data_IF_584955136890
#
_entry.id   IF_584955136890
#
_cell.length_a   1.000
_cell.length_b   1.000
_cell.length_c   1.000
_cell.angle_alpha   90.00
_cell.angle_beta   90.00
_cell.angle_gamma   90.00
#
_symmetry.space_group_name_H-M   'P 1'
#
loop_
_entity.id
_entity.type
_entity.pdbx_description
1 polymer ?
#
# COMPACT_ATOMS: atom_id res chain seq x y z
N UNK A 1 -32.70 -28.31 -25.10
CA UNK A 1 -31.04 -27.91 -24.95
C UNK A 1 -31.10 -26.70 -24.54
N UNK A 2 -30.47 -26.25 -23.39
CA UNK A 2 -30.23 -25.00 -22.89
C UNK A 2 -28.62 -25.11 -23.22
N UNK A 3 -28.33 -23.83 -23.51
CA UNK A 3 -26.81 -23.89 -23.58
C UNK A 3 -26.55 -22.79 -22.77
N UNK A 4 -25.56 -23.25 -21.22
CA UNK A 4 -24.70 -22.37 -20.56
C UNK A 4 -23.57 -21.40 -21.04
N UNK A 5 -23.79 -19.52 -20.90
CA UNK A 5 -22.87 -18.63 -21.05
C UNK A 5 -21.76 -18.72 -20.40
N UNK A 6 -21.39 -19.71 -19.44
CA UNK A 6 -20.25 -19.37 -18.27
C UNK A 6 -18.64 -19.32 -19.24
N UNK A 7 -18.79 -19.91 -20.30
CA UNK A 7 -17.37 -20.65 -20.71
C UNK A 7 -16.62 -18.90 -21.33
N UNK A 8 -16.76 -17.74 -21.41
CA UNK A 8 -15.94 -16.51 -21.94
C UNK A 8 -15.01 -15.44 -21.22
N UNK A 9 -14.84 -15.91 -19.94
CA UNK A 9 -14.86 -14.92 -19.02
C UNK A 9 -13.63 -15.29 -18.54
N UNK A 10 -13.02 -16.07 -18.67
CA UNK A 10 -11.97 -16.79 -18.22
C UNK A 10 -10.80 -17.23 -18.84
N UNK A 11 -10.79 -16.93 -20.04
CA UNK A 11 -10.53 -16.85 -21.13
C UNK A 11 -9.35 -15.98 -21.44
N UNK A 12 -10.02 -14.15 -21.42
CA UNK A 12 -9.51 -12.94 -21.27
C UNK A 12 -8.69 -12.78 -20.05
N UNK A 13 -8.88 -12.92 -19.25
CA UNK A 13 -8.41 -12.70 -17.56
C UNK A 13 -6.65 -13.67 -17.49
N UNK A 14 -6.59 -14.10 -18.43
CA UNK A 14 -5.39 -15.24 -18.55
C UNK A 14 -4.78 -14.86 -19.73
N UNK A 15 -4.88 -13.98 -20.64
CA UNK A 15 -4.23 -13.67 -21.91
C UNK A 15 -3.54 -12.06 -21.46
N UNK A 16 -4.16 -11.38 -20.16
CA UNK A 16 -4.28 -10.50 -20.06
C UNK A 16 -2.19 -10.44 -19.21
N UNK A 17 -2.80 -11.38 -18.02
CA UNK A 17 -1.21 -11.64 -17.50
C UNK A 17 -0.88 -12.45 -18.46
N UNK A 18 -0.50 -13.04 -19.50
CA UNK A 18 0.60 -13.41 -20.49
C UNK A 18 1.34 -12.23 -21.61
N UNK A 19 0.85 -11.20 -21.18
CA UNK A 19 1.12 -10.18 -21.89
C UNK A 19 1.91 -9.24 -20.76
N UNK A 20 1.96 -9.20 -19.82
CA UNK A 20 2.21 -8.14 -18.43
C UNK A 20 3.75 -8.97 -18.39
N UNK A 21 4.56 -10.29 -18.70
CA UNK A 21 5.34 -10.68 -18.52
C UNK A 21 6.37 -11.09 -19.51
N UNK A 22 5.75 -10.49 -20.84
CA UNK A 22 6.72 -10.30 -21.96
C UNK A 22 7.61 -8.87 -21.95
N UNK A 23 6.71 -8.16 -21.47
CA UNK A 23 7.90 -6.75 -21.32
C UNK A 23 8.78 -6.35 -20.39
N UNK A 24 8.79 -7.58 -19.22
CA UNK A 24 10.08 -7.12 -18.50
C UNK A 24 11.28 -8.01 -18.89
N UNK A 25 11.71 -8.20 -19.76
CA UNK A 25 13.18 -8.86 -20.25
C UNK A 25 13.31 -8.43 -21.63
N UNK A 26 14.23 -7.20 -21.85
CA UNK A 26 15.33 -7.62 -22.93
C UNK A 26 15.68 -5.76 -22.56
N UNK A 27 16.49 -5.19 -21.58
CA UNK A 27 17.48 -4.49 -21.66
C UNK A 27 18.67 -5.06 -21.17
N UNK A 28 19.33 -5.67 -22.21
CA UNK A 28 20.71 -6.01 -22.40
C UNK A 28 21.29 -4.97 -22.62
N UNK A 29 21.74 -3.68 -21.71
CA UNK A 29 23.54 -3.40 -22.08
C UNK A 29 23.80 -3.69 -22.75
N UNK A 30 23.73 -3.07 -23.61
CA UNK A 30 24.85 -3.34 -25.03
C UNK A 30 26.03 -2.51 -25.13
N UNK A 31 27.29 -2.87 -23.95
CA UNK A 31 28.41 -1.85 -23.95
C UNK A 31 29.15 -2.06 -25.43
N UNK A 32 28.67 -0.88 -25.86
CA UNK A 32 28.79 -0.98 -27.29
C UNK A 32 30.67 -0.15 -27.02
N UNK A 33 31.78 -1.20 -27.01
CA UNK A 33 33.06 -0.85 -27.11
C UNK A 33 33.39 -0.28 -28.78
N UNK A 34 33.43 1.14 -28.62
CA UNK A 34 33.41 1.91 -29.78
C UNK A 34 35.16 1.62 -30.41
N UNK A 35 35.26 0.73 -31.01
CA UNK A 35 36.69 0.61 -31.98
C UNK A 35 36.66 1.72 -32.10
N UNK A 36 37.71 2.75 -32.11
CA UNK A 36 37.92 3.70 -33.41
C UNK A 36 39.39 3.10 -34.24
N UNK A 37 38.81 2.60 -35.24
CA UNK A 37 39.78 2.68 -36.14
C UNK A 37 40.48 3.84 -36.88
N UNK A 38 41.78 3.91 -36.68
CA UNK A 38 42.23 5.26 -37.09
C UNK A 38 43.59 4.18 -37.88
N UNK A 39 43.34 4.48 -39.52
CA UNK A 39 44.89 3.86 -39.89
C UNK A 39 45.29 2.20 -40.11
N UNK A 40 44.37 1.60 -39.63
CA UNK A 40 44.51 0.07 -40.08
C UNK A 40 45.56 -0.48 -38.82
N UNK A 41 45.25 0.03 -37.46
CA UNK A 41 46.63 -0.85 -36.20
C UNK A 41 45.16 -0.72 -35.36
N UNK A 42 44.82 -2.48 -35.10
CA UNK A 42 43.84 -2.55 -33.61
C UNK A 42 45.35 -2.90 -32.61
N UNK A 43 44.73 -1.56 -31.80
CA UNK A 43 44.94 -1.85 -30.36
C UNK A 43 44.39 -2.86 -29.55
N UNK A 44 44.82 -3.98 -28.97
CA UNK A 44 44.28 -4.87 -28.13
C UNK A 44 44.84 -4.59 -26.95
N UNK A 45 44.30 -3.92 -26.08
CA UNK A 45 44.96 -3.47 -24.67
C UNK A 45 44.52 -5.69 -23.90
N UNK A 46 45.55 -5.93 -23.82
CA UNK A 46 46.00 -7.52 -22.43
C UNK A 46 47.08 -6.86 -21.82
N UNK A 47 46.70 -6.69 -20.55
CA UNK A 47 47.61 -6.64 -19.62
C UNK A 47 49.03 -6.77 -19.60
N UNK A 48 49.98 -6.50 -19.57
CA UNK A 48 51.27 -6.89 -19.21
C UNK A 48 52.21 -7.06 -20.51
N UNK A 49 52.30 -6.98 -21.83
CA UNK A 49 52.81 -7.73 -22.87
C UNK A 49 52.82 -6.26 -23.92
N UNK A 50 54.33 -6.33 -24.20
CA UNK A 50 55.11 -5.44 -24.74
C UNK A 50 54.55 -5.25 -26.41
N UNK A 51 54.01 -3.94 -27.04
CA UNK A 51 53.39 -3.85 -28.05
C UNK A 51 54.58 -3.70 -29.27
N UNK A 52 54.46 -4.79 -29.73
CA UNK A 52 54.94 -4.99 -31.19
C UNK A 52 54.45 -4.19 -32.18
N UNK A 53 54.85 -2.64 -32.68
CA UNK A 53 54.03 -2.28 -34.31
C UNK A 53 54.79 -2.81 -35.62
N UNK A 54 54.09 -3.98 -35.68
CA UNK A 54 54.01 -4.18 -37.14
C UNK A 54 53.79 -3.39 -37.83
N UNK A 55 54.40 -3.11 -39.04
CA UNK A 55 54.73 -1.83 -40.17
C UNK A 55 53.93 -2.47 -41.13
N UNK A 56 53.08 -1.80 -41.38
CA UNK A 56 52.40 -1.66 -42.93
C UNK A 56 53.03 -1.15 -43.94
N UNK A 57 53.17 -2.72 -44.62
CA UNK A 57 53.90 -1.75 -46.13
C UNK A 57 52.96 -0.60 -47.41
N UNK A 58 53.74 0.48 -47.33
CA UNK A 58 53.02 0.99 -48.07
C UNK A 58 52.57 0.69 -49.11
N UNK A 59 52.28 0.69 -50.19
CA UNK A 59 52.22 0.19 -51.60
C UNK A 59 52.54 1.26 -52.43
N UNK A 60 53.85 0.80 -52.91
CA UNK A 60 54.29 2.14 -54.38
C UNK A 60 53.97 1.50 -55.55
N UNK A 61 53.38 1.65 -56.48
CA UNK A 61 53.14 1.95 -57.45
C UNK A 61 54.46 2.30 -58.24
N UNK A 62 55.02 1.55 -59.13
CA UNK A 62 55.87 1.77 -60.43
C UNK A 62 57.36 2.65 -60.07
N UNK A 63 58.00 1.87 -59.97
CA UNK A 63 59.39 2.11 -60.77
C UNK A 63 60.40 3.43 -60.28
N UNK A 64 61.57 2.34 -59.68
CA UNK A 64 62.57 2.88 -60.16
C UNK A 64 63.48 2.33 -58.78
N UNK A 65 64.74 1.52 -59.31
CA UNK A 65 65.74 0.71 -58.97
C UNK A 65 66.02 1.82 -57.20
N UNK A 66 66.04 1.48 -56.21
CA UNK A 66 66.38 2.17 -54.80
C UNK A 66 66.75 1.62 -53.92
N UNK A 67 67.84 0.56 -53.99
CA UNK A 67 68.34 0.35 -52.85
C UNK A 67 68.01 1.08 -51.26
N UNK A 68 66.96 0.75 -50.95
CA UNK A 68 67.01 1.35 -49.25
C UNK A 68 66.58 0.20 -48.39
N UNK A 69 67.64 -0.07 -48.25
CA UNK A 69 67.93 -1.06 -46.57
C UNK A 69 66.77 -0.53 -45.37
N UNK A 70 65.92 -1.24 -44.80
CA UNK A 70 64.91 -0.07 -44.11
C UNK A 70 65.62 0.81 -43.28
N UNK A 71 65.44 2.06 -42.96
CA UNK A 71 65.58 2.53 -42.12
C UNK A 71 64.37 2.69 -41.24
N UNK A 72 65.17 2.27 -40.37
CA UNK A 72 65.09 2.17 -38.63
C UNK A 72 65.06 3.16 -38.52
N UNK A 73 64.02 4.24 -38.29
CA UNK A 73 63.56 5.54 -37.42
C UNK A 73 63.62 5.34 -36.38
N UNK A 74 64.93 5.18 -35.40
CA UNK A 74 64.73 5.14 -33.88
C UNK A 74 64.41 6.72 -33.29
N UNK A 75 62.97 6.02 -33.33
CA UNK A 75 61.65 7.34 -32.88
C UNK A 75 62.68 7.55 -31.22
N UNK A 76 63.14 8.61 -31.34
CA UNK A 76 63.39 9.18 -29.69
C UNK A 76 62.52 8.95 -28.78
N UNK A 77 62.37 8.06 -27.81
CA UNK A 77 61.44 7.44 -26.99
C UNK A 77 60.26 8.71 -26.66
N UNK A 78 59.49 8.43 -26.90
CA UNK A 78 58.31 9.61 -26.55
C UNK A 78 58.03 8.52 -24.93
N UNK A 79 57.95 9.38 -23.96
CA UNK A 79 57.47 8.93 -22.90
C UNK A 79 56.45 9.00 -22.49
N UNK A 80 55.79 8.11 -22.74
CA UNK A 80 54.47 7.82 -23.40
C UNK A 80 53.44 7.35 -21.58
N UNK A 81 54.47 6.98 -20.96
CA UNK A 81 53.91 7.18 -19.16
C UNK A 81 52.67 8.34 -18.81
N UNK A 82 53.25 9.64 -19.31
CA UNK A 82 52.43 10.61 -18.27
C UNK A 82 50.98 11.19 -19.72
N UNK A 83 51.09 10.49 -20.78
CA UNK A 83 49.97 10.56 -22.03
C UNK A 83 48.25 9.51 -21.18
N UNK A 84 49.42 8.57 -20.54
CA UNK A 84 48.57 7.40 -20.16
C UNK A 84 48.05 7.89 -19.08
N UNK A 85 48.55 8.55 -18.06
CA UNK A 85 48.05 9.34 -16.84
C UNK A 85 46.54 9.70 -17.08
N UNK A 86 47.30 10.51 -17.95
CA UNK A 86 45.76 11.53 -18.32
C UNK A 86 44.62 10.97 -18.73
N UNK A 87 45.34 9.68 -19.94
CA UNK A 87 43.86 9.10 -20.32
C UNK A 87 43.23 8.21 -19.11
N UNK A 88 44.13 8.02 -18.55
CA UNK A 88 43.57 7.16 -17.21
C UNK A 88 42.86 7.87 -16.17
N UNK A 89 43.44 8.78 -15.41
CA UNK A 89 42.66 10.12 -15.00
C UNK A 89 41.66 10.66 -15.42
N UNK A 90 41.27 10.38 -17.38
CA UNK A 90 40.43 11.37 -17.86
C UNK A 90 39.09 10.25 -17.93
N UNK A 91 39.32 8.46 -18.10
CA UNK A 91 38.69 7.54 -18.31
C UNK A 91 37.90 7.45 -16.90
N UNK A 92 38.66 7.33 -15.73
CA UNK A 92 37.79 7.42 -14.40
C UNK A 92 37.13 8.66 -13.81
N UNK A 93 37.19 10.08 -14.37
CA UNK A 93 36.44 10.78 -14.02
C UNK A 93 35.12 10.85 -15.15
N UNK A 94 34.95 9.55 -16.33
CA UNK A 94 33.91 10.05 -16.83
C UNK A 94 33.17 8.75 -16.28
N UNK A 95 33.63 7.86 -16.27
CA UNK A 95 33.65 6.54 -15.17
C UNK A 95 32.55 7.03 -13.68
N UNK A 96 33.50 7.95 -13.29
CA UNK A 96 32.62 8.71 -11.96
C UNK A 96 31.18 9.30 -12.68
N UNK A 97 31.11 10.12 -13.63
CA UNK A 97 30.38 11.39 -14.39
C UNK A 97 28.78 9.76 -14.62
N UNK A 98 29.22 8.77 -15.50
CA UNK A 98 28.55 7.80 -15.45
C UNK A 98 27.88 7.41 -14.94
N UNK A 99 28.33 6.88 -13.60
CA UNK A 99 27.89 6.35 -12.14
C UNK A 99 27.33 7.28 -11.52
N UNK A 100 27.34 8.55 -11.02
CA UNK A 100 26.51 9.74 -10.72
C UNK A 100 25.37 9.61 -11.25
N UNK A 101 25.46 9.67 -12.83
CA UNK A 101 23.97 9.69 -13.46
C UNK A 101 23.46 8.54 -13.37
N UNK A 102 23.85 7.40 -13.38
CA UNK A 102 23.20 6.15 -13.10
C UNK A 102 22.48 6.32 -11.94
N UNK A 103 23.18 6.60 -10.83
CA UNK A 103 22.70 6.84 -9.22
C UNK A 103 21.83 7.54 -8.98
N UNK A 104 21.71 8.84 -10.08
CA UNK A 104 21.01 10.26 -9.82
C UNK A 104 19.58 9.58 -10.59
N UNK A 105 19.42 9.02 -11.75
CA UNK A 105 18.41 8.42 -12.53
C UNK A 105 17.91 7.18 -11.72
N UNK A 106 18.50 6.72 -10.97
CA UNK A 106 17.84 5.47 -9.88
C UNK A 106 16.85 5.78 -8.68
N UNK A 107 17.56 6.94 -8.33
CA UNK A 107 17.26 7.58 -7.21
C UNK A 107 15.91 8.15 -7.66
N UNK A 108 15.82 9.43 -8.86
CA UNK A 108 14.80 10.03 -9.50
C UNK A 108 13.21 8.49 -10.05
N UNK A 109 14.14 7.81 -10.37
CA UNK A 109 13.15 6.44 -10.83
C UNK A 109 12.45 6.35 -9.20
N UNK A 110 13.01 5.56 -8.15
CA UNK A 110 12.50 5.06 -6.55
C UNK A 110 11.18 6.54 -6.62
N UNK A 111 11.80 7.58 -6.15
CA UNK A 111 11.39 8.67 -5.59
C UNK A 111 9.76 8.97 -6.71
N UNK A 112 9.64 8.60 -7.92
CA UNK A 112 8.69 8.38 -8.91
C UNK A 112 7.68 7.17 -7.85
N UNK A 113 8.51 6.23 -8.28
CA UNK A 113 7.54 5.13 -8.01
C UNK A 113 6.60 5.11 -6.16
N UNK A 114 7.60 5.67 -5.45
CA UNK A 114 7.17 5.59 -4.20
C UNK A 114 5.71 7.27 -4.27
N UNK A 115 6.09 8.39 -5.15
CA UNK A 115 4.92 9.01 -4.87
C UNK A 115 3.63 8.16 -6.26
N UNK A 116 3.85 7.75 -6.97
CA UNK A 116 2.77 6.56 -7.53
C UNK A 116 2.04 5.80 -6.58
N UNK A 117 2.99 5.29 -5.93
CA UNK A 117 2.25 4.03 -5.03
C UNK A 117 1.68 4.86 -3.71
N UNK A 118 2.36 6.12 -3.09
CA UNK A 118 1.36 6.90 -2.16
C UNK A 118 0.04 7.47 -3.08
N UNK A 119 -0.13 8.06 -3.75
CA UNK A 119 -1.34 8.32 -4.34
C UNK A 119 -2.27 7.39 -4.92
N UNK A 120 -2.11 6.08 -5.46
CA UNK A 120 -2.55 4.85 -5.48
C UNK A 120 -3.12 4.55 -4.01
N UNK A 121 -2.47 4.24 -3.02
CA UNK A 121 -2.63 4.22 -1.08
C UNK A 121 -3.87 4.97 -0.81
N UNK A 122 -3.68 6.28 -1.56
CA UNK A 122 -4.82 7.49 -0.77
C UNK A 122 -6.13 6.98 -1.48
N UNK A 123 -6.10 7.12 -2.67
CA UNK A 123 -7.21 6.90 -3.71
C UNK A 123 -7.94 5.21 -3.15
N UNK A 124 -7.24 4.16 -2.97
CA UNK A 124 -8.25 3.22 -2.56
C UNK A 124 -8.07 3.27 -1.06
N UNK A 125 -7.64 4.28 -0.43
CA UNK A 125 -8.39 4.80 0.84
C UNK A 125 -9.69 5.24 1.15
N UNK A 126 -9.75 6.52 0.10
CA UNK A 126 -11.30 7.29 -0.08
C UNK A 126 -11.84 6.34 -0.82
N UNK A 127 -12.04 5.49 -1.73
CA UNK A 127 -12.47 4.53 -2.46
C UNK A 127 -13.22 3.86 -1.24
N UNK A 128 -12.67 3.14 -0.42
CA UNK A 128 -12.87 2.49 1.05
C UNK A 128 -13.36 3.22 1.45
N UNK A 129 -12.99 4.37 2.21
CA UNK A 129 -14.06 5.38 3.11
C UNK A 129 -15.57 5.49 2.39
N UNK A 130 -15.92 5.85 0.78
CA UNK A 130 -16.79 6.18 0.17
C UNK A 130 -17.58 4.82 0.18
N UNK A 131 -16.87 3.40 0.40
CA UNK A 131 -17.55 2.27 0.09
C UNK A 131 -18.57 2.34 1.39
N UNK A 132 -17.56 2.49 2.51
CA UNK A 132 -18.33 2.00 4.11
C UNK A 132 -19.50 2.61 4.48
N UNK A 133 -20.84 2.20 5.01
CA UNK A 133 -21.70 2.89 5.80
C UNK A 133 -21.53 3.72 6.65
N UNK A 134 -21.98 5.00 6.35
CA UNK A 134 -21.88 6.38 7.74
C UNK A 134 -22.62 6.08 8.75
N UNK A 135 -23.33 4.88 9.06
CA UNK A 135 -23.76 4.15 10.33
C UNK A 135 -23.90 2.82 9.89
N UNK A 136 -23.68 1.96 10.98
CA UNK A 136 -24.54 0.88 11.68
C UNK A 136 -25.32 0.41 12.03
N UNK A 137 -25.82 -1.00 12.04
CA UNK A 137 -27.17 -1.43 12.86
C UNK A 137 -25.98 -1.74 14.36
N UNK A 138 -25.74 -1.90 15.75
CA UNK A 138 -24.75 -2.08 16.38
C UNK A 138 -24.46 -4.04 16.67
N UNK A 139 -25.33 -4.49 16.42
CA UNK A 139 -25.19 -5.66 16.57
C UNK A 139 -26.45 -6.79 16.15
N UNK A 140 -25.73 -7.52 15.40
CA UNK A 140 -27.12 -8.75 14.75
C UNK A 140 -27.49 -9.38 15.53
N UNK A 141 -29.25 -9.36 15.59
CA UNK A 141 -29.99 -10.09 16.70
C UNK A 141 -31.79 -9.84 16.26
N UNK A 142 -32.21 -10.24 17.36
CA UNK A 142 -33.50 -9.70 17.86
C UNK A 142 -33.74 -8.86 18.12
N UNK A 143 -34.77 -7.54 18.27
CA UNK A 143 -35.07 -6.49 19.36
C UNK A 143 -35.57 -6.69 19.87
N UNK A 144 -36.07 -7.36 21.44
CA UNK A 144 -36.15 -7.50 22.59
C UNK A 144 -37.08 -6.68 23.36
N UNK A 145 -36.63 -5.48 23.22
CA UNK A 145 -36.69 -4.39 24.02
C UNK A 145 -36.70 -3.25 23.61
N UNK A 146 -37.63 -2.28 23.53
CA UNK A 146 -38.00 -0.80 23.35
C UNK A 146 -37.11 0.31 24.56
N UNK A 147 -37.42 1.62 24.06
CA UNK A 147 -37.10 2.61 25.04
C UNK A 147 -38.42 2.60 25.53
N UNK A 148 -38.24 3.33 26.64
CA UNK A 148 -39.36 3.92 27.47
C UNK A 148 -39.72 2.94 29.03
N UNK A 149 -40.62 3.46 29.61
CA UNK A 149 -41.02 3.29 30.80
C UNK A 149 -41.57 1.33 30.54
N UNK A 150 -41.31 0.82 31.76
CA UNK A 150 -41.17 -0.85 31.85
C UNK A 150 -41.20 -1.24 33.58
N UNK A 151 -42.35 -1.46 34.05
CA UNK A 151 -42.24 -1.94 35.51
C UNK A 151 -41.54 -1.10 36.54
N UNK A 152 -42.45 0.32 36.55
CA UNK A 152 -42.06 0.61 37.40
C UNK A 152 -40.37 1.30 37.42
N UNK A 153 -39.83 1.40 36.16
CA UNK A 153 -38.32 1.80 36.11
C UNK A 153 -38.70 2.89 34.42
N UNK A 154 -37.57 2.96 34.16
CA UNK A 154 -36.89 3.59 32.97
C UNK A 154 -36.15 2.90 31.95
N UNK A 155 -36.52 2.28 30.82
CA UNK A 155 -35.43 1.35 29.93
C UNK A 155 -35.20 2.21 29.05
N UNK A 156 -33.90 2.98 29.31
CA UNK A 156 -32.83 4.30 28.44
C UNK A 156 -32.64 3.85 27.42
N UNK A 157 -32.75 2.69 26.60
CA UNK A 157 -31.83 2.42 25.69
C UNK A 157 -33.01 1.26 24.85
N UNK A 158 -32.47 0.33 23.94
CA UNK A 158 -32.87 -0.96 23.32
C UNK A 158 -32.15 -2.35 23.28
N UNK A 159 -32.63 -3.49 23.38
CA UNK A 159 -32.01 -4.29 23.63
C UNK A 159 -31.85 -5.74 22.54
N UNK A 160 -30.96 -5.94 22.22
CA UNK A 160 -30.83 -6.58 21.10
C UNK A 160 -30.34 -7.95 21.22
N UNK A 161 -31.12 -9.42 21.86
CA UNK A 161 -30.61 -9.84 21.85
C UNK A 161 -29.63 -11.40 20.57
N UNK A 162 -29.11 -12.08 21.00
CA UNK A 162 -28.34 -13.06 20.72
C UNK A 162 -27.39 -13.69 21.37
N UNK A 163 -26.42 -14.79 21.17
CA UNK A 163 -25.74 -15.75 21.25
C UNK A 163 -24.54 -14.52 22.24
N UNK A 164 -23.94 -15.23 23.16
CA UNK A 164 -22.31 -14.79 23.92
C UNK A 164 -21.49 -15.04 23.03
N UNK A 165 -20.67 -13.65 22.57
CA UNK A 165 -19.89 -14.04 21.53
C UNK A 165 -20.45 -13.26 20.30
N UNK A 166 -21.58 -12.73 19.92
CA UNK A 166 -21.69 -11.92 18.64
C UNK A 166 -21.11 -10.96 18.79
N UNK A 167 -20.90 -10.22 17.63
CA UNK A 167 -20.22 -9.37 17.30
C UNK A 167 -20.48 -7.78 17.57
N UNK A 168 -20.67 -7.05 18.31
CA UNK A 168 -20.59 -5.88 18.50
C UNK A 168 -19.94 -4.60 17.77
N UNK A 169 -20.57 -3.85 16.74
CA UNK A 169 -19.81 -2.81 16.10
C UNK A 169 -20.28 -1.72 16.09
N UNK A 170 -19.09 -0.23 15.98
CA UNK A 170 -19.63 0.87 16.45
C UNK A 170 -20.88 1.43 15.36
N UNK A 171 -21.72 2.36 15.85
CA UNK A 171 -22.87 2.56 14.80
C UNK A 171 -22.09 3.71 14.41
N UNK A 172 -21.11 4.23 14.84
CA UNK A 172 -20.70 5.49 13.74
C UNK A 172 -19.42 5.60 13.61
N UNK A 173 -18.73 6.59 13.00
CA UNK A 173 -17.17 6.87 13.88
C UNK A 173 -17.23 7.52 14.55
N UNK A 174 -16.06 7.87 15.11
CA UNK A 174 -16.09 8.34 16.71
C UNK A 174 -14.61 7.78 17.68
N UNK A 175 -14.80 8.10 18.80
CA UNK A 175 -13.45 8.28 20.17
C UNK A 175 -14.04 7.12 21.08
N UNK A 176 -13.33 6.07 21.48
CA UNK A 176 -13.59 5.30 22.80
C UNK A 176 -13.59 6.01 23.91
N UNK A 177 -14.51 6.86 24.41
CA UNK A 177 -14.43 7.69 25.68
C UNK A 177 -14.29 6.96 27.50
N UNK A 178 -15.14 5.78 27.25
CA UNK A 178 -14.95 4.63 28.20
C UNK A 178 -14.59 3.28 27.53
N UNK A 179 -14.53 2.26 28.70
CA UNK A 179 -14.19 1.36 28.45
C UNK A 179 -13.57 0.90 29.34
N UNK A 180 -14.87 -0.12 30.12
CA UNK A 180 -14.54 -1.30 31.38
C UNK A 180 -15.58 -1.38 31.98
N UNK A 181 -15.31 -1.80 33.25
CA UNK A 181 -16.77 -1.96 34.50
C UNK A 181 -17.64 -1.36 34.35
N UNK A 182 -18.89 -1.41 34.81
CA UNK A 182 -19.89 0.07 34.90
C UNK A 182 -21.30 -0.31 35.50
N UNK A 183 -21.68 -0.55 36.82
CA UNK A 183 -22.50 -0.39 37.51
C UNK A 183 -24.04 -0.22 36.51
N UNK A 184 -24.55 -1.20 36.33
CA UNK A 184 -25.73 -1.92 36.03
C UNK A 184 -25.65 -2.46 34.50
N UNK A 185 -24.27 -1.79 33.83
CA UNK A 185 -23.92 -2.34 32.58
C UNK A 185 -23.21 -3.86 32.85
N UNK A 186 -22.64 -4.17 33.79
CA UNK A 186 -21.26 -5.21 34.20
C UNK A 186 -20.10 -4.58 33.35
N UNK A 187 -19.94 -4.55 32.09
CA UNK A 187 -18.70 -4.43 31.10
C UNK A 187 -20.03 -3.29 30.20
N UNK A 188 -18.99 -1.83 29.84
CA UNK A 188 -19.25 -0.98 28.76
C UNK A 188 -18.60 -0.89 28.04
N UNK A 189 -18.26 -0.33 26.59
CA UNK A 189 -17.98 0.73 25.91
C UNK A 189 -18.61 1.88 25.22
N UNK A 190 -18.35 3.23 25.66
CA UNK A 190 -18.47 4.17 25.04
C UNK A 190 -17.75 5.30 23.80
N UNK A 191 -18.51 5.42 22.95
CA UNK A 191 -18.40 5.96 21.81
C UNK A 191 -18.80 7.74 21.93
N UNK A 192 -17.86 8.66 22.07
CA UNK A 192 -18.39 9.83 21.53
C UNK A 192 -17.89 10.00 19.54
N UNK A 193 -19.47 9.95 19.46
CA UNK A 193 -19.54 10.16 17.83
C UNK A 193 -19.68 11.01 16.82
N UNK A 194 -19.63 10.93 15.90
CA UNK A 194 -18.75 12.28 15.06
C UNK A 194 -20.03 13.02 14.79
N UNK A 195 -21.46 12.47 15.21
CA UNK A 195 -22.71 13.94 15.13
C UNK A 195 -22.45 14.45 16.91
N UNK A 196 -21.71 14.25 17.41
CA UNK A 196 -22.01 15.01 18.71
C UNK A 196 -22.89 14.01 19.86
N UNK A 197 -23.53 12.99 19.41
CA UNK A 197 -23.93 12.43 20.30
C UNK A 197 -22.89 10.65 21.49
N UNK A 198 -23.37 10.49 22.38
CA UNK A 198 -22.51 9.19 22.79
C UNK A 198 -23.31 8.04 22.62
N UNK A 199 -22.83 6.73 21.96
CA UNK A 199 -23.16 5.72 21.68
C UNK A 199 -22.87 4.51 23.34
N UNK A 200 -23.47 4.05 24.29
CA UNK A 200 -23.32 3.05 24.65
C UNK A 200 -23.65 1.62 24.25
N UNK A 201 -22.78 1.00 24.87
CA UNK A 201 -22.66 -0.52 24.56
C UNK A 201 -22.36 -1.54 25.94
N UNK A 202 -23.66 -1.84 26.44
CA UNK A 202 -24.01 -2.24 28.05
C UNK A 202 -23.87 -4.18 27.75
N UNK A 203 -23.68 -4.45 28.85
CA UNK A 203 -23.80 -6.30 28.95
C UNK A 203 -22.73 -6.91 27.95
N UNK A 204 -21.53 -6.04 27.77
CA UNK A 204 -20.67 -7.00 26.74
C UNK A 204 -20.04 -7.70 27.49
N UNK A 205 -19.48 -9.12 26.73
CA UNK A 205 -18.69 -10.18 27.55
C UNK A 205 -17.45 -9.83 27.52
N UNK A 206 -16.79 -8.72 26.49
CA UNK A 206 -15.10 -8.13 26.07
C UNK A 206 -15.54 -7.32 25.52
N UNK A 207 -14.69 -6.27 25.92
CA UNK A 207 -14.11 -5.00 24.98
C UNK A 207 -12.98 -5.61 23.76
N UNK A 208 -12.75 -4.56 22.80
CA UNK A 208 -11.76 -5.22 22.39
C UNK A 208 -10.76 -3.98 21.76
N UNK A 209 -12.08 -2.75 22.34
CA UNK A 209 -10.89 -1.67 22.52
C UNK A 209 -10.49 -0.56 23.60
N UNK A 210 -9.58 0.63 23.00
CA UNK A 210 -8.90 0.99 24.68
C UNK A 210 -9.65 2.65 24.73
N UNK A 211 -9.58 3.36 25.26
CA UNK A 211 -9.95 4.54 25.95
C UNK A 211 -9.29 5.00 24.78
N UNK A 212 -9.24 6.34 24.23
CA UNK A 212 -8.80 7.44 22.93
C UNK A 212 -8.21 6.71 21.30
N UNK A 213 -9.16 4.84 21.58
CA UNK A 213 -9.20 4.71 20.10
C UNK A 213 -10.14 5.16 19.03
N UNK A 214 -9.61 5.41 17.96
CA UNK A 214 -10.30 6.24 16.62
C UNK A 214 -10.95 5.03 16.43
N UNK A 215 -12.53 4.91 16.15
CA UNK A 215 -12.79 3.73 15.63
C UNK A 215 -14.47 4.00 14.91
N UNK A 216 -14.41 3.16 13.85
CA UNK A 216 -15.38 3.46 12.56
C UNK A 216 -16.84 2.65 12.40
N UNK A 217 -17.43 3.43 11.75
CA UNK A 217 -19.13 2.84 11.85
C UNK A 217 -18.42 1.09 10.94
N UNK A 218 -19.39 0.34 11.87
CA UNK A 218 -19.24 -0.86 11.24
C UNK A 218 -17.75 -1.86 12.00
N UNK A 219 -17.16 -1.02 12.30
CA UNK A 219 -15.80 -1.40 13.18
C UNK A 219 -16.28 -2.46 14.61
N UNK A 220 -15.60 -3.65 14.93
CA UNK A 220 -16.41 -4.34 15.67
C UNK A 220 -15.25 -3.66 16.78
N UNK A 221 -16.05 -3.66 18.05
CA UNK A 221 -15.53 -2.88 19.33
C UNK A 221 -15.67 -3.63 20.46
N UNK A 222 -16.82 -4.95 20.22
CA UNK A 222 -16.83 -5.55 21.40
C UNK A 222 -17.52 -6.88 21.14
N UNK A 223 -17.71 -8.04 22.32
CA UNK A 223 -18.70 -9.18 22.10
C UNK A 223 -19.82 -9.13 22.91
N UNK A 224 -21.00 -9.36 22.24
CA UNK A 224 -22.07 -9.85 23.28
C UNK A 224 -21.89 -10.47 24.43
N UNK A 225 -22.61 -10.18 25.53
CA UNK A 225 -22.67 -10.76 26.90
C UNK A 225 -23.81 -11.37 27.69
N UNK A 226 -23.63 -11.32 29.00
CA UNK A 226 -24.51 -10.92 30.07
C UNK A 226 -24.32 -10.83 31.26
N UNK A 227 -24.02 -9.60 31.31
CA UNK A 227 -22.62 -9.52 32.55
C UNK A 227 -24.06 -7.75 32.78
N UNK A 228 -23.65 -7.83 34.38
CA UNK A 228 -24.57 -6.67 35.24
C UNK A 228 -25.82 -7.19 34.87
N UNK A 229 -26.79 -5.98 35.20
CA UNK A 229 -28.79 -6.08 35.54
C UNK A 229 -28.66 -6.83 34.45
N UNK A 230 -28.45 -8.12 34.26
CA UNK A 230 -29.29 -8.96 32.70
C UNK A 230 -29.94 -9.43 32.89
N UNK A 231 -30.84 -9.99 32.12
CA UNK A 231 -32.19 -11.35 31.97
C UNK A 231 -31.52 -12.49 31.33
N UNK A 232 -30.61 -12.35 30.11
CA UNK A 232 -30.12 -13.06 29.34
C UNK A 232 -28.90 -12.58 28.20
N UNK A 233 -28.10 -13.37 27.21
CA UNK A 233 -27.26 -12.59 26.34
C UNK A 233 -28.07 -12.01 25.64
N UNK A 234 -27.58 -10.38 25.58
CA UNK A 234 -28.25 -9.19 24.60
C UNK A 234 -26.97 -7.87 24.93
N UNK A 235 -27.04 -7.06 23.50
CA UNK A 235 -26.51 -6.04 24.00
C UNK A 235 -27.63 -4.82 24.43
N UNK A 236 -27.52 -4.43 25.25
CA UNK A 236 -28.59 -2.76 25.92
C UNK A 236 -27.30 -1.56 25.15
N UNK A 237 -28.32 -0.95 23.78
CA UNK A 237 -27.61 -0.16 23.67
C UNK A 237 -27.87 1.42 23.59
N UNK A 238 -27.71 2.26 24.31
CA UNK A 238 -28.32 3.92 24.09
C UNK A 238 -27.53 4.81 23.56
N UNK A 239 -28.10 6.09 23.40
CA UNK A 239 -28.08 7.32 22.40
C UNK A 239 -28.16 8.13 23.37
N UNK A 240 -26.97 8.69 23.98
CA UNK A 240 -26.76 10.04 24.69
C UNK A 240 -26.57 11.34 24.27
N UNK A 241 -27.62 12.75 23.99
CA UNK A 241 -27.46 13.42 23.32
C UNK A 241 -25.96 14.53 24.26
N UNK A 242 -25.47 15.79 23.40
CA UNK A 242 -24.54 16.46 24.40
C UNK A 242 -25.38 16.86 26.17
N UNK A 243 -24.59 16.72 27.11
CA UNK A 243 -25.14 17.25 27.84
C UNK A 243 -25.86 15.92 28.59
N UNK A 244 -25.95 14.57 28.38
CA UNK A 244 -26.36 13.07 28.90
C UNK A 244 -27.79 12.67 28.61
N UNK A 245 -28.79 13.48 27.98
CA UNK A 245 -29.71 13.24 27.94
C UNK A 245 -30.02 12.13 26.88
N UNK A 246 -30.49 11.06 27.42
CA UNK A 246 -30.88 9.79 26.16
C UNK A 246 -32.35 9.73 25.88
N UNK A 247 -32.02 9.24 24.32
CA UNK A 247 -33.19 9.35 23.37
C UNK A 247 -33.32 8.45 22.83
N UNK A 248 -34.29 7.77 22.85
CA UNK A 248 -35.29 6.65 22.17
C UNK A 248 -33.57 6.59 20.38
N UNK A 249 -33.33 5.31 20.63
CA UNK A 249 -32.30 4.96 19.64
C UNK A 249 -32.97 4.14 18.08
N UNK A 250 -34.49 3.99 18.24
CA UNK A 250 -35.26 3.55 17.08
C UNK A 250 -35.88 4.68 16.27
N UNK A 251 -36.13 5.89 16.75
CA UNK A 251 -36.14 6.93 15.86
C UNK A 251 -34.78 7.46 15.50
N UNK A 252 -34.11 7.60 16.42
CA UNK A 252 -32.54 8.54 16.35
C UNK A 252 -31.73 7.80 14.91
N UNK A 253 -31.90 5.72 14.85
CA UNK A 253 -31.49 4.92 13.61
C UNK A 253 -32.56 5.32 12.23
N UNK A 254 -33.70 5.67 12.48
CA UNK A 254 -34.52 5.72 11.47
C UNK A 254 -34.18 7.24 10.78
N UNK A 255 -34.23 8.12 11.52
CA UNK A 255 -33.72 9.76 11.13
C UNK A 255 -32.05 9.76 10.10
N UNK A 256 -31.40 8.56 10.63
CA UNK A 256 -30.35 8.28 9.66
C UNK A 256 -29.94 7.37 8.81
N UNK A 257 -31.22 6.90 7.98
CA UNK A 257 -31.74 5.67 7.32
C UNK A 257 -30.88 4.23 7.41
N UNK A 258 -30.76 4.64 8.84
CA UNK A 258 -30.36 2.96 8.92
C UNK A 258 -31.56 1.90 9.25
N UNK A 259 -31.63 0.83 9.04
CA UNK A 259 -32.42 -0.08 8.93
C UNK A 259 -32.43 -0.78 9.95
N UNK A 260 -33.76 -0.58 10.67
CA UNK A 260 -33.80 -1.71 11.95
C UNK A 260 -34.34 -2.28 11.96
N UNK A 261 -33.64 -3.95 12.32
CA UNK A 261 -34.50 -5.49 12.21
C UNK A 261 -35.47 -5.29 13.01
N UNK A 262 -36.49 -6.38 12.11
CA UNK A 262 -37.89 -6.50 12.65
C UNK A 262 -38.15 -6.49 14.15
N UNK A 263 -38.67 -5.98 15.06
CA UNK A 263 -39.09 -6.21 16.29
C UNK A 263 -40.08 -7.26 16.68
N UNK A 264 -39.55 -7.98 17.70
CA UNK A 264 -40.90 -9.12 18.53
C UNK A 264 -40.94 -8.37 19.87
N UNK A 265 -41.02 -6.67 19.40
CA UNK A 265 -41.61 -6.00 20.54
C UNK A 265 -43.34 -6.60 20.89
N UNK A 266 -43.53 -7.68 21.71
CA UNK A 266 -45.20 -8.10 22.43
C UNK A 266 -45.63 -7.15 22.86
#
# INVERSE_FOLDING_TARGET
VIRNPESTHTREATDLRRRATRAGRWMAVAVLASAVTVGGTTVANAAGDRVRVESATAWTGAGENLSTAPQVLKVAGVDASHYTEKLNRAAEREAQRVAEAIAAQEAAQRAEAERIAREAAEQAAREEAARRPALAFPAAGTLTSGFGPRWGTNHNGVDIANSIGTPIVSVTDGVVIDSGPASGFGLWVRIAQDDGTTGVYGHIDRSLVSVGQHVRAGEQIATMGNRGQSTGPHLHYEVWQPGGAKVDPIPWFHARGVPVPSSHLG
#
